data_IF_005260319589
#
_entry.id   IF_005260319589
#
_cell.length_a   1.000
_cell.length_b   1.000
_cell.length_c   1.000
_cell.angle_alpha   90.00
_cell.angle_beta   90.00
_cell.angle_gamma   90.00
#
_symmetry.space_group_name_H-M   'P 1'
#
loop_
_entity.id
_entity.type
_entity.pdbx_description
1 polymer ?
#
# COMPACT_ATOMS: atom_id res chain seq x y z
N UNK A 1 13.94 12.27 80.93
CA UNK A 1 14.85 13.78 80.43
C UNK A 1 16.03 12.68 79.84
N UNK A 2 15.21 12.77 78.55
CA UNK A 2 16.38 11.91 77.31
C UNK A 2 17.16 13.30 76.68
N UNK A 3 18.10 13.18 76.13
CA UNK A 3 19.69 13.27 75.60
C UNK A 3 18.84 14.15 74.26
N UNK A 4 20.37 14.18 73.86
CA UNK A 4 20.99 14.32 72.35
C UNK A 4 20.49 15.95 71.99
N UNK A 5 22.17 16.75 72.46
CA UNK A 5 23.23 16.43 70.98
C UNK A 5 23.03 16.97 69.83
N UNK A 6 23.53 18.48 69.77
CA UNK A 6 23.43 19.54 68.31
C UNK A 6 24.11 19.15 67.57
N UNK A 7 24.52 18.99 65.94
CA UNK A 7 25.57 18.58 65.75
C UNK A 7 25.69 19.56 64.38
N UNK A 8 26.65 20.03 63.39
CA UNK A 8 26.53 21.40 63.13
C UNK A 8 26.82 20.81 61.57
N UNK A 9 26.29 21.18 60.06
CA UNK A 9 26.68 20.89 59.13
C UNK A 9 26.11 22.21 58.16
N UNK A 10 26.85 23.03 57.46
CA UNK A 10 27.02 23.88 56.81
C UNK A 10 26.85 23.22 54.89
N UNK A 11 25.67 23.78 54.61
CA UNK A 11 25.61 23.51 52.86
C UNK A 11 26.85 24.33 52.10
N UNK A 12 27.54 23.61 51.10
CA UNK A 12 28.16 24.47 50.32
C UNK A 12 27.25 24.71 49.08
N UNK A 13 28.19 25.87 48.56
CA UNK A 13 27.35 26.63 47.32
C UNK A 13 26.69 25.70 45.81
N UNK A 14 25.51 26.00 45.40
CA UNK A 14 24.93 25.48 44.14
C UNK A 14 26.13 25.16 42.99
N UNK A 15 26.72 24.38 42.33
CA UNK A 15 27.55 24.39 41.09
C UNK A 15 26.46 24.99 40.07
N UNK A 16 26.53 25.34 39.23
CA UNK A 16 25.91 25.84 38.01
C UNK A 16 26.28 25.12 36.55
N UNK A 17 25.23 24.37 36.10
CA UNK A 17 25.66 23.16 34.97
C UNK A 17 25.86 24.13 33.99
N UNK A 18 27.45 23.70 32.69
CA UNK A 18 27.11 24.52 31.53
C UNK A 18 25.75 24.29 30.38
N UNK A 19 25.76 24.98 29.43
CA UNK A 19 24.85 25.05 28.52
C UNK A 19 25.67 24.31 27.00
N UNK A 20 24.84 24.28 26.20
CA UNK A 20 24.77 23.61 25.15
C UNK A 20 24.88 22.38 24.79
N UNK A 21 23.67 21.85 24.11
CA UNK A 21 23.47 20.63 23.30
C UNK A 21 22.40 20.10 22.40
N UNK A 22 21.82 21.74 21.73
CA UNK A 22 20.42 21.60 21.43
C UNK A 22 21.13 21.89 19.52
N UNK A 23 22.03 21.37 18.53
CA UNK A 23 22.12 22.21 17.12
C UNK A 23 22.44 20.66 16.46
N UNK A 24 22.23 19.70 17.07
CA UNK A 24 22.84 18.49 15.60
C UNK A 24 21.11 17.80 15.50
N UNK A 25 20.03 17.90 15.72
CA UNK A 25 18.92 17.51 15.73
C UNK A 25 18.62 17.89 14.52
N UNK A 26 18.58 18.70 14.57
CA UNK A 26 17.54 19.55 13.31
C UNK A 26 17.82 19.38 11.95
N UNK A 27 18.93 19.06 11.55
CA UNK A 27 19.56 19.04 10.01
C UNK A 27 19.09 17.48 9.34
N UNK A 28 19.17 16.32 10.31
CA UNK A 28 18.83 14.94 9.90
C UNK A 28 17.10 15.82 9.41
N UNK A 29 16.06 15.84 10.08
CA UNK A 29 14.73 15.94 9.99
C UNK A 29 14.61 16.97 8.79
N UNK A 30 15.43 17.51 8.85
CA UNK A 30 15.20 18.54 7.01
C UNK A 30 15.68 17.89 6.21
N UNK A 31 16.70 17.47 5.76
CA UNK A 31 16.95 16.74 4.61
C UNK A 31 15.96 15.40 4.25
N UNK A 32 15.75 14.56 5.64
CA UNK A 32 14.51 13.86 4.89
C UNK A 32 13.17 14.25 4.52
N UNK A 33 12.50 15.47 5.35
CA UNK A 33 11.89 16.33 4.43
C UNK A 33 11.97 16.80 2.94
N UNK A 34 13.42 17.36 2.98
CA UNK A 34 13.35 17.49 1.67
C UNK A 34 13.06 16.78 0.40
N UNK A 35 13.67 15.86 0.78
CA UNK A 35 14.20 14.37 0.05
C UNK A 35 12.53 13.95 -0.35
N UNK A 36 11.99 13.69 0.79
CA UNK A 36 10.34 12.99 0.89
C UNK A 36 9.48 13.92 -0.53
N UNK A 37 9.65 15.51 -0.34
CA UNK A 37 9.48 16.76 -1.00
C UNK A 37 9.43 16.53 -2.58
N UNK A 38 10.59 16.23 -2.45
CA UNK A 38 11.12 16.03 -4.21
C UNK A 38 10.69 14.43 -4.27
N UNK A 39 10.41 13.99 -3.59
CA UNK A 39 10.29 12.40 -3.87
C UNK A 39 8.68 12.26 -4.60
N UNK A 40 7.90 13.33 -4.14
CA UNK A 40 6.41 13.10 -4.17
C UNK A 40 6.48 14.24 -5.43
N UNK A 41 6.85 14.83 -5.81
CA UNK A 41 7.04 15.69 -7.27
C UNK A 41 7.30 15.01 -7.88
N UNK A 42 8.52 13.75 -8.09
CA UNK A 42 8.53 13.08 -8.96
C UNK A 42 7.55 11.82 -9.03
N UNK A 43 6.98 11.74 -8.40
CA UNK A 43 5.44 10.64 -8.38
C UNK A 43 4.55 11.29 -8.90
N UNK A 44 4.12 12.54 -8.45
CA UNK A 44 3.00 13.43 -9.37
C UNK A 44 3.17 13.74 -10.26
N UNK A 45 4.55 14.04 -11.38
CA UNK A 45 4.98 13.80 -12.55
C UNK A 45 4.84 12.56 -13.51
N UNK A 46 5.44 11.44 -12.42
CA UNK A 46 5.11 9.48 -13.22
C UNK A 46 3.56 9.78 -13.39
N UNK A 47 2.78 10.21 -12.28
CA UNK A 47 1.49 9.82 -12.77
C UNK A 47 0.65 10.57 -13.43
N UNK A 48 0.92 11.91 -13.60
CA UNK A 48 0.23 13.18 -14.38
C UNK A 48 1.13 11.89 -16.19
N UNK A 49 1.83 11.85 -16.24
CA UNK A 49 2.42 11.37 -17.81
C UNK A 49 1.59 9.96 -17.91
N UNK A 50 1.31 9.23 -16.86
CA UNK A 50 0.62 7.96 -16.77
C UNK A 50 -1.04 8.27 -17.38
N UNK A 51 -1.77 9.39 -16.63
CA UNK A 51 -3.29 10.30 -16.83
C UNK A 51 -2.90 10.50 -18.85
N UNK A 52 -2.12 10.92 -18.90
CA UNK A 52 -2.40 11.36 -20.56
C UNK A 52 -1.67 10.00 -21.41
N UNK A 53 -1.17 8.85 -21.05
CA UNK A 53 -1.44 7.79 -21.28
C UNK A 53 -0.31 7.22 -22.31
N UNK A 54 1.15 7.78 -21.80
CA UNK A 54 2.43 8.15 -21.87
C UNK A 54 3.05 6.47 -21.69
N UNK A 55 2.07 5.77 -20.18
CA UNK A 55 2.45 3.96 -20.63
C UNK A 55 2.93 3.47 -21.45
N UNK A 56 1.95 3.81 -22.85
CA UNK A 56 2.26 2.85 -24.04
C UNK A 56 3.22 3.18 -24.72
N UNK A 57 4.39 4.56 -24.63
CA UNK A 57 4.96 5.18 -24.99
C UNK A 57 6.73 5.05 -23.83
N UNK A 58 6.30 4.98 -22.94
CA UNK A 58 7.49 4.69 -21.73
C UNK A 58 6.77 4.29 -20.56
N UNK A 59 7.45 3.10 -19.86
CA UNK A 59 7.03 2.71 -18.83
C UNK A 59 7.34 3.34 -17.68
N UNK A 60 6.67 3.25 -16.34
CA UNK A 60 6.78 3.95 -15.49
C UNK A 60 6.94 3.03 -14.26
N UNK A 61 7.82 3.66 -13.54
CA UNK A 61 8.05 2.40 -12.04
C UNK A 61 7.10 2.42 -11.35
N UNK A 62 6.79 1.34 -10.65
CA UNK A 62 5.50 0.64 -10.15
C UNK A 62 6.18 -0.66 -8.83
N UNK A 63 5.44 -1.22 -8.50
CA UNK A 63 5.24 -2.44 -7.79
C UNK A 63 4.51 -3.36 -7.84
N UNK A 64 4.98 -4.52 -8.47
CA UNK A 64 3.99 -5.63 -8.33
C UNK A 64 4.03 -6.44 -7.27
N UNK A 65 3.00 -6.91 -6.95
CA UNK A 65 2.85 -8.03 -5.38
C UNK A 65 2.70 -9.35 -6.09
N UNK A 66 3.33 -10.08 -5.51
CA UNK A 66 3.12 -11.38 -6.60
C UNK A 66 3.56 -12.76 -4.87
N UNK A 67 3.06 -13.77 -5.59
CA UNK A 67 2.80 -14.36 -4.59
C UNK A 67 1.81 -15.78 -4.94
N UNK A 68 1.77 -16.96 -4.01
CA UNK A 68 0.49 -17.88 -4.04
C UNK A 68 -1.06 -17.85 -4.21
N UNK A 69 -1.50 -18.25 -4.03
CA UNK A 69 -2.65 -18.10 -3.74
C UNK A 69 -2.54 -18.31 -2.07
N UNK A 70 -3.81 -17.24 -1.24
CA UNK A 70 -3.54 -16.76 0.15
C UNK A 70 -2.03 -16.79 0.82
N UNK A 71 -1.28 -16.41 0.12
CA UNK A 71 0.28 -15.53 0.37
C UNK A 71 0.12 -14.56 1.58
N UNK A 72 -0.97 -13.87 1.56
CA UNK A 72 -1.25 -12.73 2.24
C UNK A 72 -0.95 -11.26 1.49
N UNK A 73 -0.84 -11.35 0.29
CA UNK A 73 -0.50 -10.43 -0.96
C UNK A 73 -1.56 -9.27 -0.53
N UNK A 74 -2.68 -9.54 -0.39
CA UNK A 74 -4.10 -8.32 -0.09
C UNK A 74 -3.61 -7.91 1.17
N UNK A 75 -3.18 -9.07 2.03
CA UNK A 75 -2.62 -7.74 3.86
C UNK A 75 -1.72 -7.17 3.78
N UNK A 76 -0.45 -7.39 2.93
CA UNK A 76 0.45 -6.68 2.60
C UNK A 76 0.15 -5.36 2.09
N UNK A 77 -1.20 -5.23 0.95
CA UNK A 77 -1.12 -3.86 0.19
C UNK A 77 -1.83 -3.20 1.27
N UNK A 78 -2.98 -3.70 2.36
CA UNK A 78 -4.04 -3.32 2.85
C UNK A 78 -2.94 -2.32 3.99
N UNK A 79 -1.73 -3.18 4.47
CA UNK A 79 -0.71 -2.63 5.83
C UNK A 79 -0.15 -1.59 4.81
N UNK A 80 0.70 -1.78 3.74
CA UNK A 80 0.92 -0.20 2.93
C UNK A 80 0.09 0.56 2.78
N UNK A 81 -1.40 0.67 2.31
CA UNK A 81 -2.31 1.48 2.70
C UNK A 81 -2.48 2.46 3.82
N UNK A 82 -2.62 1.11 4.86
CA UNK A 82 -3.21 1.68 6.09
C UNK A 82 -4.56 1.73 6.06
N UNK A 83 -5.44 0.97 5.04
CA UNK A 83 -7.02 0.49 4.89
C UNK A 83 -7.25 -0.11 4.82
N UNK A 84 -8.36 -0.95 5.14
CA UNK A 84 -8.70 -2.02 4.62
C UNK A 84 -9.88 -1.98 3.68
N UNK A 85 -9.48 -2.44 2.42
CA UNK A 85 -10.44 -2.14 1.08
C UNK A 85 -10.66 -3.28 0.29
N UNK A 86 -9.37 -4.13 -0.14
CA UNK A 86 -9.65 -5.06 -0.60
C UNK A 86 -11.11 -6.16 -0.48
N UNK A 87 -11.62 -6.97 -1.39
CA UNK A 87 -12.65 -8.34 -1.24
C UNK A 87 -12.67 -9.09 -0.05
N UNK A 88 -12.80 -9.58 0.93
CA UNK A 88 -12.93 -10.43 1.36
C UNK A 88 -13.38 -11.69 1.64
N UNK A 89 -12.83 -13.04 1.98
CA UNK A 89 -13.69 -14.21 1.56
C UNK A 89 -12.88 -15.78 1.37
N UNK A 90 -13.67 -16.98 1.84
CA UNK A 90 -13.23 -18.00 1.61
C UNK A 90 -12.86 -17.96 -0.22
N UNK A 91 -11.55 -19.19 -0.42
CA UNK A 91 -10.90 -19.56 -1.63
C UNK A 91 -10.35 -18.23 -2.57
N UNK A 92 -10.69 -18.08 -3.83
CA UNK A 92 -9.93 -16.92 -4.65
C UNK A 92 -10.96 -15.68 -4.34
N UNK A 93 -9.57 -14.89 -3.69
CA UNK A 93 -10.16 -13.05 -3.32
C UNK A 93 -10.21 -12.61 -4.47
N UNK A 94 -8.77 -12.14 -4.92
CA UNK A 94 -8.32 -11.16 -5.99
C UNK A 94 -8.11 -12.29 -7.60
N UNK A 95 -9.44 -11.99 -8.11
CA UNK A 95 -9.96 -12.70 -9.18
C UNK A 95 -9.34 -11.46 -10.97
N UNK A 96 -8.62 -10.85 -10.46
CA UNK A 96 -8.98 -9.86 -11.71
C UNK A 96 -7.54 -9.08 -11.06
N UNK A 97 -6.81 -8.59 -12.24
CA UNK A 97 -5.24 -7.74 -11.53
C UNK A 97 -6.22 -6.60 -10.91
N UNK A 98 -5.59 -5.47 -10.01
CA UNK A 98 -5.60 -4.38 -9.39
C UNK A 98 -4.94 -3.52 -9.72
N UNK A 99 -4.37 -2.54 -10.65
CA UNK A 99 -3.73 -1.60 -10.55
C UNK A 99 -4.05 0.01 -9.72
N UNK A 100 -3.68 0.12 -8.71
CA UNK A 100 -3.85 0.91 -7.23
C UNK A 100 -2.98 1.58 -7.59
N UNK A 101 -3.20 3.28 -7.49
CA UNK A 101 -2.85 4.36 -7.74
C UNK A 101 -2.94 5.34 -5.73
N UNK A 102 -2.06 5.19 -5.04
CA UNK A 102 -1.91 5.93 -3.92
C UNK A 102 -1.36 7.18 -3.81
N UNK A 103 -1.96 8.26 -3.32
CA UNK A 103 -1.77 9.14 -3.51
C UNK A 103 -2.32 10.15 -1.86
N UNK A 104 -0.57 10.55 -1.54
CA UNK A 104 -0.77 11.15 0.20
C UNK A 104 -1.44 12.28 0.13
N UNK A 105 -2.22 13.19 0.82
CA UNK A 105 -2.70 13.88 1.33
C UNK A 105 -2.25 14.57 2.09
N UNK A 106 -1.77 15.38 2.02
CA UNK A 106 -1.23 16.66 2.55
C UNK A 106 -2.10 16.97 4.30
N UNK A 107 -1.64 16.56 5.57
CA UNK A 107 -2.07 17.23 6.93
C UNK A 107 -2.58 18.61 7.37
N UNK A 108 -2.09 19.25 5.86
CA UNK A 108 -1.82 20.85 6.35
C UNK A 108 -3.85 21.14 6.12
N UNK A 109 -3.80 20.46 4.56
CA UNK A 109 -5.13 20.86 4.02
C UNK A 109 -6.37 19.86 4.51
N UNK A 110 -5.88 18.78 4.85
CA UNK A 110 -6.86 17.45 5.14
C UNK A 110 -7.18 17.28 6.46
N UNK A 111 -7.96 16.63 6.88
CA UNK A 111 -8.00 16.17 8.10
C UNK A 111 -7.43 14.62 8.12
N UNK A 112 -6.67 14.21 9.51
CA UNK A 112 -5.98 13.22 9.57
C UNK A 112 -6.38 11.51 9.23
N UNK A 113 -7.73 11.93 9.15
CA UNK A 113 -8.97 10.77 8.95
C UNK A 113 -9.09 10.83 7.36
N UNK A 114 -9.02 11.88 6.22
CA UNK A 114 -9.31 12.10 4.98
C UNK A 114 -8.95 10.43 4.46
N UNK A 115 -9.80 9.82 3.50
CA UNK A 115 -9.43 9.05 2.89
C UNK A 115 -10.91 9.04 1.81
N UNK A 116 -10.74 8.89 0.35
CA UNK A 116 -11.27 8.47 -0.25
C UNK A 116 -10.96 7.81 -1.47
N UNK A 117 -11.57 7.09 -2.66
CA UNK A 117 -11.62 6.49 -3.76
C UNK A 117 -11.80 6.85 -4.79
N UNK A 118 -11.49 6.45 -5.85
CA UNK A 118 -12.30 7.20 -6.99
C UNK A 118 -11.70 5.74 -8.04
N UNK A 119 -12.73 5.50 -8.94
CA UNK A 119 -12.20 4.18 -9.85
C UNK A 119 -12.34 4.77 -11.12
N UNK A 120 -11.44 4.20 -12.22
CA UNK A 120 -11.13 4.90 -13.34
C UNK A 120 -12.40 4.82 -14.23
N UNK A 121 -13.19 3.72 -14.30
CA UNK A 121 -14.69 3.85 -15.01
C UNK A 121 -16.06 5.08 -14.27
N UNK A 122 -15.71 5.72 -13.20
CA UNK A 122 -16.16 6.90 -12.49
C UNK A 122 -15.58 7.74 -11.99
N UNK A 123 -14.65 8.32 -12.54
CA UNK A 123 -13.99 9.42 -12.13
C UNK A 123 -14.45 10.62 -11.26
N UNK A 124 -15.86 10.98 -11.35
CA UNK A 124 -16.44 12.02 -11.06
C UNK A 124 -16.72 11.53 -9.18
N UNK A 125 -16.88 10.02 -9.25
CA UNK A 125 -17.78 9.47 -8.17
C UNK A 125 -16.74 9.15 -7.14
N UNK A 126 -16.07 10.03 -5.97
CA UNK A 126 -15.64 10.13 -4.39
C UNK A 126 -16.19 8.60 -3.91
N UNK A 127 -16.05 7.59 -3.77
CA UNK A 127 -16.11 6.56 -2.04
C UNK A 127 -15.48 6.89 -1.22
N UNK A 128 -15.94 7.20 -0.03
CA UNK A 128 -15.42 7.72 1.29
C UNK A 128 -15.51 6.27 2.27
N UNK A 129 -16.61 5.77 1.73
CA UNK A 129 -16.80 4.40 2.89
C UNK A 129 -16.01 3.19 2.04
N UNK A 130 -14.90 2.46 2.43
CA UNK A 130 -14.21 1.58 2.35
C UNK A 130 -14.71 0.33 2.05
N UNK A 131 -15.69 0.03 2.87
CA UNK A 131 -16.66 -1.26 2.82
C UNK A 131 -17.34 -1.23 1.49
N UNK A 132 -17.99 0.26 0.65
CA UNK A 132 -18.51 0.20 -1.21
C UNK A 132 -17.01 0.17 -1.63
N UNK A 133 -16.33 0.21 -1.35
CA UNK A 133 -15.06 0.35 -2.43
C UNK A 133 -15.20 -1.18 -2.40
N UNK A 134 -14.55 -2.26 -1.20
CA UNK A 134 -14.83 -3.68 -1.62
C UNK A 134 -15.83 -4.05 -2.26
N UNK A 135 -17.36 -3.68 -2.01
CA UNK A 135 -18.14 -3.89 -2.91
C UNK A 135 -18.47 -3.81 -3.98
N UNK A 136 -17.38 -2.51 -4.94
CA UNK A 136 -17.49 -1.95 -6.37
C UNK A 136 -16.34 -2.78 -6.70
N UNK A 137 -15.68 -2.98 -5.98
CA UNK A 137 -14.46 -4.22 -6.53
C UNK A 137 -14.91 -5.55 -6.84
N UNK A 138 -15.82 -6.10 -6.08
CA UNK A 138 -16.04 -7.33 -6.48
C UNK A 138 -17.84 -7.01 -7.55
N UNK A 139 -18.32 -6.41 -7.21
CA UNK A 139 -19.37 -5.74 -8.38
C UNK A 139 -18.24 -5.59 -9.80
N UNK A 140 -17.94 -5.16 -10.09
CA UNK A 140 -16.37 -4.77 -11.46
C UNK A 140 -16.21 -6.18 -11.73
N UNK A 141 -15.66 -7.15 -10.96
CA UNK A 141 -15.23 -8.41 -10.67
C UNK A 141 -16.48 -9.54 -11.42
N UNK A 142 -17.52 -9.40 -10.75
CA UNK A 142 -18.37 -10.26 -11.26
C UNK A 142 -19.33 -9.80 -12.88
N UNK A 143 -18.80 -8.84 -12.81
CA UNK A 143 -19.47 -8.41 -13.94
C UNK A 143 -19.13 -8.58 -15.30
N UNK A 144 -17.39 -9.21 -15.13
CA UNK A 144 -16.58 -9.87 -16.31
C UNK A 144 -16.83 -11.20 -16.02
N UNK A 145 -15.84 -11.57 -14.59
CA UNK A 145 -15.68 -12.80 -14.59
C UNK A 145 -16.59 -13.84 -14.02
N UNK A 146 -17.63 -13.36 -13.91
CA UNK A 146 -19.16 -13.96 -13.09
C UNK A 146 -18.55 -14.38 -11.53
N UNK A 147 -19.82 -14.75 -11.12
CA UNK A 147 -19.88 -15.28 -9.73
C UNK A 147 -19.18 -15.97 -9.00
N UNK A 148 -19.09 -17.39 -10.35
CA UNK A 148 -18.48 -18.44 -9.64
C UNK A 148 -17.31 -18.83 -10.04
N UNK A 149 -16.45 -17.66 -9.32
CA UNK A 149 -15.03 -17.87 -8.66
C UNK A 149 -13.84 -17.73 -10.34
N UNK A 150 -14.57 -17.46 -11.20
CA UNK A 150 -13.68 -17.24 -12.25
C UNK A 150 -12.20 -16.00 -12.05
N UNK A 151 -11.31 -16.56 -13.15
CA UNK A 151 -9.88 -15.18 -12.45
C UNK A 151 -9.95 -14.91 -13.95
N UNK A 152 -9.79 -13.41 -14.69
CA UNK A 152 -9.74 -12.83 -16.12
C UNK A 152 -8.79 -11.61 -15.31
N UNK A 153 -7.64 -11.91 -17.25
CA UNK A 153 -6.31 -10.94 -17.03
C UNK A 153 -7.39 -9.53 -17.63
N UNK A 154 -8.26 -8.80 -16.75
CA UNK A 154 -8.57 -7.32 -17.18
C UNK A 154 -8.33 -6.68 -15.79
N UNK A 155 -7.51 -5.54 -15.66
CA UNK A 155 -7.26 -4.82 -14.88
C UNK A 155 -8.69 -3.79 -14.13
N UNK A 156 -8.79 -3.80 -12.68
CA UNK A 156 -9.46 -2.60 -12.70
C UNK A 156 -8.69 -1.71 -11.69
N UNK A 157 -8.70 -0.79 -12.13
CA UNK A 157 -7.80 1.04 -12.16
C UNK A 157 -8.40 1.59 -11.23
N UNK A 158 -7.76 1.76 -9.97
CA UNK A 158 -8.25 2.32 -8.39
C UNK A 158 -6.93 3.86 -7.99
N UNK A 159 -7.38 4.77 -7.84
CA UNK A 159 -7.05 5.82 -7.21
C UNK A 159 -7.33 6.21 -5.64
N UNK A 160 -6.18 5.84 -4.83
CA UNK A 160 -7.12 5.88 -3.17
C UNK A 160 -6.14 6.98 -2.47
N UNK A 161 -7.10 8.03 -2.09
CA UNK A 161 -6.29 9.54 -1.44
C UNK A 161 -6.45 9.51 0.16
N UNK A 162 -4.90 9.21 0.53
CA UNK A 162 -5.68 9.41 2.17
C UNK A 162 -4.22 10.07 2.77
N UNK A 163 -4.18 10.97 3.86
CA UNK A 163 -3.07 11.11 4.62
C UNK A 163 -2.07 10.28 5.54
N UNK A 164 -2.69 8.59 5.57
CA UNK A 164 -2.06 7.87 6.11
C UNK A 164 -0.74 6.89 4.95
N UNK A 165 -0.91 7.22 3.68
CA UNK A 165 -0.71 6.73 2.39
C UNK A 165 0.50 6.98 1.76
N UNK A 166 1.50 6.51 1.49
CA UNK A 166 2.43 7.15 0.89
C UNK A 166 1.96 7.03 -0.91
N UNK A 167 2.86 8.30 -1.86
CA UNK A 167 2.59 8.34 -2.65
C UNK A 167 3.65 7.19 -3.58
N UNK A 168 2.52 6.35 -4.17
CA UNK A 168 3.04 4.90 -4.39
C UNK A 168 1.96 4.20 -6.09
N UNK A 169 2.83 3.53 -6.56
CA UNK A 169 1.59 2.75 -7.61
C UNK A 169 1.82 1.15 -7.46
N UNK A 170 0.94 0.83 -7.05
CA UNK A 170 0.81 -1.18 -6.88
C UNK A 170 -0.01 -1.63 -7.98
N UNK A 171 0.56 -3.16 -8.47
CA UNK A 171 -0.39 -3.99 -8.86
C UNK A 171 -0.72 -5.00 -7.52
N UNK A 172 -1.84 -5.18 -7.60
CA UNK A 172 -2.31 -6.48 -7.16
C UNK A 172 -2.68 -7.59 -7.74
N UNK A 173 -2.00 -8.75 -7.94
CA UNK A 173 -2.35 -9.75 -8.75
C UNK A 173 -3.03 -11.27 -8.20
N UNK A 174 -4.06 -12.10 -8.63
CA UNK A 174 -4.54 -13.09 -8.61
C UNK A 174 -3.07 -13.67 -8.30
N UNK A 175 -3.63 -14.22 -6.95
CA UNK A 175 -2.53 -15.87 -6.96
C UNK A 175 -2.56 -16.65 -7.61
N UNK A 176 -0.97 -17.14 -7.76
CA UNK A 176 -0.70 -18.13 -8.54
C UNK A 176 -1.05 -19.51 -8.46
N UNK A 177 -1.98 -20.63 -8.40
CA UNK A 177 -2.89 -21.88 -8.10
C UNK A 177 -2.28 -23.02 -9.69
N UNK A 178 -2.25 -23.67 -8.62
CA UNK A 178 -2.10 -24.96 -9.73
C UNK A 178 -3.16 -26.12 -10.29
N UNK A 179 -4.15 -25.77 -9.13
CA UNK A 179 -5.29 -26.57 -9.49
C UNK A 179 -6.57 -25.58 -9.33
N UNK A 180 -7.70 -25.64 -10.47
CA UNK A 180 -8.48 -25.07 -10.15
C UNK A 180 -10.09 -25.42 -9.19
N UNK A 181 -10.56 -24.48 -8.75
CA UNK A 181 -11.65 -24.60 -7.71
C UNK A 181 -12.74 -25.73 -8.30
N UNK A 182 -12.86 -27.13 -7.90
CA UNK A 182 -14.29 -27.48 -8.33
C UNK A 182 -15.57 -27.20 -8.06
N UNK A 183 -15.76 -27.26 -9.67
CA UNK A 183 -17.13 -26.31 -9.78
C UNK A 183 -17.14 -24.80 -9.79
N UNK A 184 -16.08 -24.27 -9.75
CA UNK A 184 -15.85 -23.00 -10.18
C UNK A 184 -15.73 -22.60 -11.83
N UNK A 185 -15.81 -21.18 -12.10
CA UNK A 185 -15.56 -21.15 -13.66
C UNK A 185 -14.26 -20.78 -14.10
N UNK A 186 -13.41 -21.20 -13.43
CA UNK A 186 -12.05 -21.21 -13.74
C UNK A 186 -11.73 -22.34 -14.82
N UNK A 187 -10.79 -21.75 -15.54
CA UNK A 187 -10.07 -22.64 -16.40
C UNK A 187 -9.26 -23.76 -15.98
N UNK A 188 -9.06 -24.89 -16.99
CA UNK A 188 -8.25 -25.87 -16.44
C UNK A 188 -6.61 -25.44 -16.38
N UNK A 189 -6.34 -24.82 -17.42
CA UNK A 189 -5.14 -24.32 -16.95
C UNK A 189 -4.86 -22.79 -16.33
N UNK A 190 -5.43 -22.74 -14.99
CA UNK A 190 -5.28 -21.65 -13.99
C UNK A 190 -4.05 -21.20 -13.96
N UNK A 191 -3.01 -22.28 -13.59
CA UNK A 191 -1.55 -22.09 -13.26
C UNK A 191 -1.02 -21.30 -14.23
N UNK A 192 -1.22 -21.14 -15.60
CA UNK A 192 -0.44 -21.02 -16.42
C UNK A 192 -1.15 -19.68 -16.94
N UNK A 193 -2.70 -19.21 -16.78
CA UNK A 193 -2.87 -17.74 -16.81
C UNK A 193 -2.49 -16.96 -15.93
N UNK A 194 -2.76 -17.32 -14.29
CA UNK A 194 -2.20 -16.77 -13.56
C UNK A 194 -0.84 -16.40 -13.45
N UNK A 195 0.40 -17.28 -13.88
CA UNK A 195 1.73 -17.37 -14.11
C UNK A 195 1.55 -16.12 -15.65
N UNK A 196 1.11 -16.16 -16.34
CA UNK A 196 0.94 -15.41 -17.62
C UNK A 196 1.06 -13.44 -16.95
N UNK A 197 -0.79 -13.56 -16.03
CA UNK A 197 0.14 -11.93 -15.98
C UNK A 197 0.72 -12.24 -14.74
N UNK A 198 1.36 -12.58 -14.47
CA UNK A 198 2.46 -11.63 -13.24
C UNK A 198 3.81 -11.67 -14.18
N UNK A 199 4.07 -12.38 -14.91
CA UNK A 199 4.97 -12.48 -15.94
C UNK A 199 4.93 -11.05 -16.58
N UNK A 200 3.72 -10.47 -17.31
CA UNK A 200 3.16 -9.29 -17.65
C UNK A 200 3.49 -8.27 -17.27
N UNK A 201 3.77 -8.31 -15.86
CA UNK A 201 3.78 -6.93 -15.23
C UNK A 201 5.07 -7.10 -14.57
N UNK A 202 5.62 -8.54 -14.15
CA UNK A 202 7.09 -8.75 -13.99
C UNK A 202 8.18 -8.43 -14.74
N UNK A 203 7.63 -8.77 -16.51
CA UNK A 203 8.47 -8.26 -17.38
C UNK A 203 9.07 -7.16 -17.69
N UNK A 204 8.61 -6.08 -16.68
CA UNK A 204 9.18 -4.84 -16.94
C UNK A 204 10.18 -4.25 -16.88
N UNK A 205 11.08 -3.73 -17.25
CA UNK A 205 12.08 -3.55 -16.22
C UNK A 205 12.25 -2.84 -15.34
N UNK A 206 11.03 -1.54 -15.17
CA UNK A 206 10.69 -0.77 -14.49
C UNK A 206 9.64 -1.23 -13.29
N UNK A 207 9.59 -2.73 -13.28
CA UNK A 207 8.92 -2.99 -12.14
C UNK A 207 9.54 -3.39 -11.09
N UNK A 208 9.03 -3.11 -10.02
CA UNK A 208 10.03 -3.63 -8.58
C UNK A 208 8.85 -4.69 -8.02
N UNK A 209 9.50 -5.98 -8.26
CA UNK A 209 8.81 -6.90 -8.02
C UNK A 209 8.63 -7.39 -5.87
N UNK A 210 8.19 -7.19 -5.21
CA UNK A 210 7.50 -7.81 -3.95
C UNK A 210 6.81 -8.74 -4.25
N UNK A 211 7.83 -9.89 -3.86
CA UNK A 211 7.40 -11.25 -3.54
C UNK A 211 7.12 -11.40 -2.06
N UNK A 212 5.66 -11.99 -1.80
CA UNK A 212 4.94 -12.54 -0.56
C UNK A 212 4.82 -13.82 -0.94
N UNK A 213 5.65 -14.45 0.72
CA UNK A 213 5.98 -15.63 0.44
C UNK A 213 5.65 -16.47 1.91
N UNK A 214 4.58 -17.19 2.56
CA UNK A 214 4.18 -17.60 3.60
C UNK A 214 5.13 -17.60 4.53
N UNK A 215 5.51 -17.77 5.84
CA UNK A 215 6.34 -18.31 6.94
C UNK A 215 5.93 -19.52 7.31
N UNK A 216 4.76 -20.14 6.94
CA UNK A 216 4.65 -21.18 7.46
C UNK A 216 4.87 -22.44 5.99
N UNK A 217 5.77 -21.79 5.13
CA UNK A 217 5.93 -22.86 3.92
C UNK A 217 7.57 -23.40 3.87
N UNK A 218 7.10 -23.77 4.82
CA UNK A 218 8.65 -24.91 5.84
C UNK A 218 9.17 -25.65 4.32
N UNK A 219 10.44 -26.27 5.23
CA UNK A 219 11.27 -27.13 4.48
C UNK A 219 10.79 -28.18 3.65
#
# INVERSE_FOLDING_TARGET
MDGKREDVSARPPAVSAPGDGEKSMTNGVKVESQMYQQLRKLINVVDELRDVGLQQFIQLPRICVVGTQSAGKSSVLEAIVGLDFLPRGDGVVTRRPLELRLVHLSEAEHDLNEAYAVFENDKERKIRDFEQVRQEIDRLTDQVAGKNKGIIDSPIVLTIYATQCPDLSLIDLPGITRVPLKGSDQCEDIEMLTRQMALRYASDPRTIILAVIPANVGE
#
